data_IF_579649094339
#
_entry.id   IF_579649094339
#
_cell.length_a   1.000
_cell.length_b   1.000
_cell.length_c   1.000
_cell.angle_alpha   90.00
_cell.angle_beta   90.00
_cell.angle_gamma   90.00
#
_symmetry.space_group_name_H-M   'P 1'
#
loop_
_entity.id
_entity.type
_entity.pdbx_description
1 polymer ?
#
# COMPACT_ATOMS: atom_id res chain seq x y z
N UNK A 1 25.25 13.49 21.14
CA UNK A 1 23.82 12.83 21.15
C UNK A 1 23.62 11.74 20.56
N UNK A 2 23.15 10.55 20.58
CA UNK A 2 23.09 9.30 19.14
C UNK A 2 22.32 9.35 19.63
N UNK A 3 21.17 9.33 18.46
CA UNK A 3 19.67 8.77 17.99
C UNK A 3 19.77 7.51 17.51
N UNK A 4 18.96 6.58 18.26
CA UNK A 4 18.61 5.26 18.26
C UNK A 4 17.38 4.99 17.66
N UNK A 5 17.12 4.18 16.40
CA UNK A 5 15.81 3.50 16.22
C UNK A 5 15.51 2.39 16.05
N UNK A 6 14.22 2.01 17.32
CA UNK A 6 13.73 0.63 17.10
C UNK A 6 13.71 -0.32 15.83
N UNK A 7 14.40 -1.04 15.71
CA UNK A 7 14.41 -1.92 14.44
C UNK A 7 13.67 -2.60 14.02
N UNK A 8 12.61 -2.93 14.83
CA UNK A 8 11.28 -4.33 14.78
C UNK A 8 10.40 -3.04 14.22
N UNK A 9 10.20 -2.21 15.16
CA UNK A 9 9.43 -1.01 14.68
C UNK A 9 9.35 -0.48 13.16
N UNK A 10 10.82 -0.30 13.12
CA UNK A 10 10.78 0.06 11.73
C UNK A 10 10.56 -0.28 10.53
N UNK A 11 11.05 -1.56 11.01
CA UNK A 11 10.75 -2.61 9.64
C UNK A 11 9.13 -3.60 10.23
N UNK A 12 8.32 -3.07 10.99
CA UNK A 12 6.76 -3.21 10.69
C UNK A 12 6.27 -2.32 10.22
N UNK A 13 6.44 -1.41 10.45
CA UNK A 13 6.44 0.25 9.38
C UNK A 13 6.38 0.12 8.11
N UNK A 14 7.30 -0.66 7.83
CA UNK A 14 7.93 -0.70 6.46
C UNK A 14 7.17 -1.83 5.38
N UNK A 15 6.88 -2.59 6.39
CA UNK A 15 6.04 -3.94 5.73
C UNK A 15 4.71 -3.51 5.25
N UNK A 16 4.02 -2.50 6.65
CA UNK A 16 2.51 -1.90 6.88
C UNK A 16 2.60 -0.34 5.34
N UNK A 17 3.69 0.06 5.26
CA UNK A 17 3.76 1.27 4.39
C UNK A 17 3.97 0.48 2.45
N UNK A 18 4.74 -0.58 2.18
CA UNK A 18 4.53 -1.42 1.19
C UNK A 18 2.58 -1.76 1.11
N UNK A 19 2.60 -2.71 1.73
CA UNK A 19 0.84 -3.25 1.60
C UNK A 19 -0.11 -2.19 1.32
N UNK A 20 0.06 -1.01 1.94
CA UNK A 20 -0.66 0.19 1.81
C UNK A 20 -0.42 0.55 0.12
N UNK A 21 0.40 0.55 -0.68
CA UNK A 21 0.16 1.00 -2.02
C UNK A 21 -0.60 -0.62 -2.86
N UNK A 22 0.45 -2.04 -2.26
CA UNK A 22 -0.57 -3.22 -2.81
C UNK A 22 -1.69 -3.26 -2.69
N UNK A 23 -2.76 -2.88 -1.40
CA UNK A 23 -3.91 -2.62 -1.50
C UNK A 23 -4.24 -1.50 -2.23
N UNK A 24 -4.05 -0.50 -2.37
CA UNK A 24 -4.30 0.60 -3.00
C UNK A 24 -4.43 0.05 -4.87
N UNK A 25 -3.65 -0.18 -5.38
CA UNK A 25 -3.10 -0.53 -6.67
C UNK A 25 -4.47 -2.05 -6.77
N UNK A 26 -4.79 -2.71 -6.31
CA UNK A 26 -5.72 -3.83 -5.91
C UNK A 26 -7.17 -3.15 -6.16
N UNK A 27 -7.06 -2.31 -5.22
CA UNK A 27 -8.84 -1.42 -5.08
C UNK A 27 -9.05 -0.66 -6.29
N UNK A 28 -7.46 0.12 -6.85
CA UNK A 28 -7.84 0.79 -8.32
C UNK A 28 -8.57 0.07 -9.47
N UNK A 29 -8.31 -1.28 -9.68
CA UNK A 29 -8.61 -1.96 -10.71
C UNK A 29 -10.11 -2.56 -10.36
N UNK A 30 -10.92 -2.38 -9.08
CA UNK A 30 -12.23 -2.63 -8.83
C UNK A 30 -13.05 -1.14 -9.12
N UNK A 31 -12.60 -0.38 -8.72
CA UNK A 31 -13.08 0.87 -8.35
C UNK A 31 -12.12 2.47 -8.97
N UNK A 32 -12.21 2.41 -10.63
CA UNK A 32 -11.55 3.09 -11.10
C UNK A 32 -11.30 4.67 -11.02
N UNK A 33 -12.06 4.85 -10.23
CA UNK A 33 -12.27 6.72 -9.58
C UNK A 33 -11.25 6.17 -8.15
N UNK A 34 -11.15 5.60 -7.64
CA UNK A 34 -11.17 5.32 -5.97
C UNK A 34 -9.66 6.21 -6.00
N UNK A 35 -9.69 7.17 -4.62
CA UNK A 35 -8.92 8.05 -4.34
C UNK A 35 -8.19 7.57 -2.70
N UNK A 36 -7.21 7.42 -2.58
CA UNK A 36 -7.03 7.26 -0.66
C UNK A 36 -7.65 8.27 -0.30
N UNK A 37 -8.14 8.47 0.52
CA UNK A 37 -8.89 9.59 1.80
C UNK A 37 -8.39 9.39 2.99
N UNK A 38 -7.84 8.36 2.94
CA UNK A 38 -6.49 8.38 4.09
C UNK A 38 -5.85 7.09 4.86
N UNK A 39 -4.88 7.16 5.38
CA UNK A 39 -3.93 6.06 6.06
C UNK A 39 -3.56 6.18 7.01
N UNK A 40 -3.77 5.08 7.93
CA UNK A 40 -2.82 4.94 9.41
C UNK A 40 -1.87 3.50 9.45
N UNK A 41 -0.90 3.58 9.18
CA UNK A 41 0.34 2.71 9.56
C UNK A 41 0.50 2.88 11.45
N UNK A 42 0.53 1.81 12.11
CA UNK A 42 0.47 1.49 13.33
C UNK A 42 1.16 -0.08 13.48
N UNK A 43 1.87 -0.34 14.73
CA UNK A 43 2.62 -1.05 14.87
C UNK A 43 2.58 -2.28 14.52
N UNK A 44 0.76 -2.69 14.91
CA UNK A 44 0.24 -4.32 14.47
C UNK A 44 -0.96 -3.76 13.85
N UNK A 45 -1.14 -2.82 13.23
CA UNK A 45 -2.79 -2.39 12.10
C UNK A 45 -2.48 -1.15 11.08
N UNK A 46 -2.95 -1.20 10.16
CA UNK A 46 -2.92 -0.94 8.74
C UNK A 46 -4.78 -0.62 8.90
N UNK A 47 -4.56 0.58 8.57
CA UNK A 47 -6.05 1.26 7.87
C UNK A 47 -5.58 1.86 6.49
N UNK A 48 -6.52 1.81 5.79
CA UNK A 48 -7.06 2.60 4.97
C UNK A 48 -8.11 2.53 3.78
N UNK A 49 -8.36 4.39 4.29
CA UNK A 49 -9.42 4.89 4.05
C UNK A 49 -9.62 5.33 2.71
N UNK A 50 -10.69 4.97 1.33
CA UNK A 50 -10.62 5.06 -0.06
C UNK A 50 -11.76 5.27 -0.30
N UNK A 51 -12.47 6.21 -1.28
CA UNK A 51 -14.03 6.47 -2.00
C UNK A 51 -14.36 5.45 -2.74
N UNK A 52 -15.35 4.95 -2.91
CA UNK A 52 -16.25 4.04 -3.62
C UNK A 52 -17.59 4.42 -3.46
N UNK A 53 -18.40 3.67 -4.79
CA UNK A 53 -19.17 4.09 -5.19
C UNK A 53 -20.20 3.04 -4.41
N UNK A 54 -19.78 1.98 -3.85
CA UNK A 54 -20.22 0.54 -3.11
C UNK A 54 -19.41 0.12 -2.29
N UNK A 55 -20.24 -0.87 -1.59
CA UNK A 55 -19.33 -1.65 -0.52
C UNK A 55 -18.65 -3.09 -1.46
N UNK A 56 -17.36 -2.93 -1.15
CA UNK A 56 -16.06 -4.83 -1.38
C UNK A 56 -17.28 -5.41 -1.45
N UNK A 57 -18.09 -6.81 -1.84
CA UNK A 57 -18.21 -7.78 -1.69
C UNK A 57 -17.24 -8.55 -0.92
N UNK A 58 -17.42 -9.62 -0.35
CA UNK A 58 -16.65 -10.23 0.36
C UNK A 58 -15.95 -11.47 -0.90
N UNK A 59 -16.40 -11.40 -2.05
CA UNK A 59 -15.30 -12.29 -3.26
C UNK A 59 -14.21 -11.16 -3.71
N UNK A 60 -14.71 -10.12 -3.54
CA UNK A 60 -13.84 -8.89 -3.95
C UNK A 60 -12.67 -8.89 -2.69
N UNK A 61 -12.82 -9.10 -1.39
CA UNK A 61 -12.04 -8.93 -0.35
C UNK A 61 -11.18 -10.29 -0.42
N UNK A 62 -11.35 -11.37 -0.77
CA UNK A 62 -11.16 -12.59 -0.50
C UNK A 62 -9.72 -12.01 -2.10
N UNK A 63 -10.53 -11.83 -3.22
CA UNK A 63 -9.18 -11.67 -4.45
C UNK A 63 -7.76 -10.73 -4.41
N UNK A 64 -9.04 -9.31 -3.43
CA UNK A 64 -7.75 -8.50 -3.03
C UNK A 64 -7.21 -9.36 -2.34
N UNK A 65 -6.92 -9.85 -0.98
CA UNK A 65 -5.95 -10.53 -0.03
C UNK A 65 -5.50 -11.47 -1.32
N UNK A 66 -5.89 -12.80 -1.56
CA UNK A 66 -5.26 -13.56 -2.37
C UNK A 66 -4.18 -12.97 -3.99
N UNK A 67 -4.12 -11.80 -4.12
CA UNK A 67 -3.63 -11.32 -5.39
C UNK A 67 -2.37 -10.51 -4.42
N UNK A 68 -2.56 -9.89 -3.63
CA UNK A 68 -1.84 -8.84 -2.51
C UNK A 68 -0.78 -9.93 -1.91
N UNK A 69 -0.98 -11.17 -1.46
CA UNK A 69 -0.39 -12.16 -1.44
C UNK A 69 0.78 -12.94 -2.33
N UNK A 70 0.04 -13.29 -3.69
CA UNK A 70 0.94 -13.46 -4.72
C UNK A 70 2.25 -12.37 -4.88
N UNK A 71 1.79 -11.18 -4.75
CA UNK A 71 2.77 -10.40 -5.27
C UNK A 71 4.08 -10.34 -3.93
N UNK A 72 3.40 -10.34 -2.70
CA UNK A 72 4.32 -10.34 -1.97
C UNK A 72 5.22 -11.79 -2.06
N UNK A 73 4.57 -12.81 -2.04
CA UNK A 73 5.18 -14.27 -2.95
C UNK A 73 6.52 -13.78 -3.99
N UNK A 74 6.02 -13.01 -4.77
CA UNK A 74 6.90 -12.88 -5.86
C UNK A 74 7.82 -11.87 -5.37
N UNK A 75 8.16 -11.34 -4.65
CA UNK A 75 9.17 -10.54 -3.90
C UNK A 75 9.97 -9.32 -4.78
N UNK A 76 8.97 -8.61 -5.80
CA UNK A 76 9.16 -8.11 -6.37
C UNK A 76 9.94 -6.87 -6.04
N UNK A 77 11.23 -6.00 -6.86
CA UNK A 77 11.86 -5.37 -6.88
C UNK A 77 10.98 -3.76 -6.18
N UNK A 78 11.42 -3.26 -5.47
CA UNK A 78 10.41 -1.90 -4.57
C UNK A 78 11.89 -0.98 -4.79
N UNK A 79 11.81 0.21 -6.24
CA UNK A 79 13.17 1.19 -6.56
C UNK A 79 12.04 2.18 -6.20
N UNK A 80 12.83 3.08 -5.65
CA UNK A 80 12.79 4.55 -5.14
C UNK A 80 13.99 5.28 -6.30
N UNK A 81 13.03 6.82 -7.31
CA UNK A 81 13.93 7.75 -7.71
C UNK A 81 13.40 8.47 -7.12
N UNK A 82 14.49 9.76 -7.11
CA UNK A 82 14.87 11.03 -6.96
C UNK A 82 14.44 11.60 -8.55
N UNK A 83 13.71 12.26 -8.67
CA UNK A 83 13.35 12.50 -10.22
C UNK A 83 12.49 14.22 -10.20
N UNK A 84 12.61 14.92 -11.07
CA UNK A 84 11.40 15.85 -11.72
C UNK A 84 9.81 15.68 -11.88
N UNK A 85 9.03 16.79 -11.28
CA UNK A 85 7.76 16.42 -11.57
C UNK A 85 7.54 15.96 -12.81
N UNK A 86 7.88 16.93 -13.67
CA UNK A 86 8.06 16.78 -14.94
C UNK A 86 8.08 15.41 -15.68
N UNK A 87 9.50 14.90 -15.25
CA UNK A 87 9.85 13.47 -15.75
C UNK A 87 9.00 12.31 -14.39
N UNK A 88 8.75 12.45 -13.74
CA UNK A 88 7.88 11.45 -12.86
C UNK A 88 6.47 11.34 -13.21
N UNK A 89 5.56 12.64 -14.11
CA UNK A 89 4.87 12.27 -15.15
C UNK A 89 4.94 11.16 -16.18
N UNK A 90 6.41 10.98 -16.70
CA UNK A 90 6.21 10.47 -18.11
C UNK A 90 6.95 9.12 -18.05
N UNK A 91 6.97 8.65 -16.66
CA UNK A 91 7.27 7.19 -15.94
C UNK A 91 6.08 6.40 -16.16
#
# INVERSE_FOLDING_TARGET
>A
MKLIVEQCQRYAKMRAHTATHLLHTELAKIFKTTKQAGSLVDEDYLRFDFNADRLLTSAEIHDIEKNMNQIIYGASTVDVKETSYDDAIKL
#
